data_IF_113168090632
#
_entry.id   IF_113168090632
#
_cell.length_a   1.000
_cell.length_b   1.000
_cell.length_c   1.000
_cell.angle_alpha   90.00
_cell.angle_beta   90.00
_cell.angle_gamma   90.00
#
_symmetry.space_group_name_H-M   'P 1'
#
loop_
_entity.id
_entity.type
_entity.pdbx_description
1 polymer ?
#
# COMPACT_ATOMS: atom_id res chain seq x y z
N UNK A 1 -9.61 -15.84 -10.17
CA UNK A 1 -9.22 -16.71 -10.95
C UNK A 1 -7.97 -17.41 -10.47
N UNK A 2 -7.06 -16.93 -9.58
CA UNK A 2 -6.03 -17.46 -9.22
C UNK A 2 -4.96 -17.51 -9.79
N UNK A 3 -5.07 -16.56 -10.70
CA UNK A 3 -3.74 -15.79 -11.80
C UNK A 3 -2.43 -15.33 -11.05
N UNK A 4 -0.92 -15.64 -10.94
CA UNK A 4 -0.47 -14.69 -10.71
C UNK A 4 -0.24 -13.60 -11.40
N UNK A 5 -0.39 -12.51 -10.94
CA UNK A 5 -0.32 -11.01 -11.32
C UNK A 5 1.26 -10.52 -11.23
N UNK A 6 1.86 -9.98 -12.08
CA UNK A 6 3.18 -9.02 -12.14
C UNK A 6 2.66 -7.76 -11.16
N UNK A 7 3.42 -7.53 -9.88
CA UNK A 7 3.29 -6.55 -9.32
C UNK A 7 4.45 -5.75 -8.94
N UNK A 8 4.73 -4.34 -9.06
CA UNK A 8 5.63 -3.38 -9.09
C UNK A 8 5.43 -2.95 -7.53
N UNK A 9 6.17 -3.26 -6.72
CA UNK A 9 6.47 -2.88 -5.48
C UNK A 9 7.51 -1.40 -5.13
N UNK A 10 7.06 -0.51 -4.66
CA UNK A 10 7.98 0.82 -4.28
C UNK A 10 7.44 1.15 -2.60
N UNK A 11 8.59 1.05 -1.92
CA UNK A 11 8.40 1.58 -0.76
C UNK A 11 9.55 2.71 -0.22
N UNK A 12 9.07 3.68 0.33
CA UNK A 12 9.69 4.58 0.75
C UNK A 12 9.73 4.93 2.50
N UNK A 13 10.72 4.72 2.75
CA UNK A 13 11.06 4.48 4.22
C UNK A 13 11.13 6.12 4.64
N UNK A 14 10.88 6.51 5.82
CA UNK A 14 11.01 7.52 6.84
C UNK A 14 11.22 7.22 7.84
N UNK A 15 12.58 8.11 8.34
CA UNK A 15 13.14 8.24 9.69
C UNK A 15 12.78 8.72 10.78
N UNK A 16 11.04 8.58 10.88
CA UNK A 16 10.17 9.13 12.03
C UNK A 16 9.06 8.98 11.37
N UNK A 17 7.86 8.43 12.66
CA UNK A 17 6.59 8.91 12.40
C UNK A 17 6.53 9.94 13.42
N UNK A 18 6.62 11.25 12.58
CA UNK A 18 6.84 12.26 13.56
C UNK A 18 5.21 12.98 14.56
N UNK A 19 5.75 13.01 15.73
CA UNK A 19 4.75 13.26 17.25
C UNK A 19 4.21 14.42 16.43
N UNK A 20 2.72 14.51 16.13
CA UNK A 20 1.91 15.22 15.91
C UNK A 20 0.72 16.10 16.93
N UNK A 21 0.83 15.41 18.03
CA UNK A 21 -0.02 15.51 18.70
C UNK A 21 0.53 15.60 20.67
N UNK A 22 -0.19 16.30 21.22
CA UNK A 22 0.60 16.00 22.96
C UNK A 22 0.72 14.60 23.25
N UNK A 23 -0.35 14.40 22.80
CA UNK A 23 -0.35 12.21 23.32
C UNK A 23 -0.38 12.05 21.71
N UNK A 24 0.39 11.30 21.38
CA UNK A 24 0.53 10.24 20.14
C UNK A 24 1.11 9.00 19.90
N UNK A 25 0.52 8.48 19.78
CA UNK A 25 0.43 6.89 20.19
C UNK A 25 1.26 6.14 19.31
N UNK A 26 1.22 6.80 17.48
CA UNK A 26 1.75 6.84 15.93
C UNK A 26 3.12 7.01 16.27
N UNK A 27 3.38 7.78 17.10
CA UNK A 27 5.67 8.48 16.97
C UNK A 27 5.91 7.41 16.99
N UNK A 28 6.78 7.15 16.59
CA UNK A 28 8.17 6.07 16.31
C UNK A 28 9.24 6.77 15.52
N UNK A 29 10.21 5.68 15.77
CA UNK A 29 11.10 5.77 14.97
C UNK A 29 11.76 5.73 12.98
N UNK A 30 10.88 5.00 12.69
CA UNK A 30 10.78 4.55 11.28
C UNK A 30 9.02 4.22 10.85
N UNK A 31 8.88 4.99 9.73
CA UNK A 31 7.20 4.83 9.01
C UNK A 31 7.44 4.71 7.96
N UNK A 32 6.79 4.16 6.95
CA UNK A 32 6.68 4.02 5.36
C UNK A 32 5.24 4.24 4.88
N UNK A 33 5.65 4.48 3.56
CA UNK A 33 4.80 3.86 2.72
C UNK A 33 5.35 3.29 1.44
N UNK A 34 3.87 2.49 0.98
CA UNK A 34 4.14 1.60 0.24
C UNK A 34 3.25 1.49 -1.11
N UNK A 35 3.53 1.87 -2.32
CA UNK A 35 2.80 1.97 -3.55
C UNK A 35 2.86 0.89 -4.24
N UNK A 36 2.14 -0.28 -4.30
CA UNK A 36 1.97 -1.18 -5.29
C UNK A 36 1.08 -1.74 -6.44
N UNK A 37 1.55 -1.20 -7.65
CA UNK A 37 0.83 -1.54 -8.64
C UNK A 37 0.89 -3.09 -9.31
N UNK A 38 -0.56 -3.60 -9.33
CA UNK A 38 -0.90 -4.46 -10.05
C UNK A 38 -0.66 -4.48 -11.52
N UNK A 39 -0.54 -5.07 -12.25
CA UNK A 39 -0.22 -5.38 -13.78
C UNK A 39 -1.22 -6.38 -14.59
N UNK A 40 -1.57 -6.09 -15.70
CA UNK A 40 -2.41 -7.01 -16.26
C UNK A 40 -1.06 -7.92 -17.20
N UNK A 41 -1.58 -8.79 -17.86
CA UNK A 41 -0.25 -9.96 -18.63
C UNK A 41 -0.15 -8.90 -20.13
N UNK A 42 -0.56 -7.79 -20.22
CA UNK A 42 -0.06 -7.03 -21.16
C UNK A 42 0.89 -6.18 -21.16
N UNK A 43 1.33 -6.15 -19.19
CA UNK A 43 2.32 -5.18 -18.30
C UNK A 43 1.13 -4.07 -18.05
N UNK A 44 0.00 -3.72 -18.45
CA UNK A 44 -1.09 -2.26 -18.14
C UNK A 44 -1.33 -2.47 -16.55
N UNK A 45 -1.36 -0.72 -16.19
CA UNK A 45 -1.75 -1.06 -14.49
C UNK A 45 -3.39 -1.53 -14.29
N UNK A 46 -3.88 -2.37 -13.31
CA UNK A 46 -5.01 -2.59 -13.06
C UNK A 46 -5.59 -1.74 -12.07
N UNK A 47 -4.87 -2.02 -10.93
CA UNK A 47 -4.66 -0.68 -9.72
C UNK A 47 -4.10 -0.72 -8.97
N UNK A 48 -3.80 0.54 -8.68
CA UNK A 48 -2.93 1.43 -7.56
C UNK A 48 -3.28 0.68 -5.99
N UNK A 49 -2.30 0.31 -5.08
CA UNK A 49 -2.86 0.32 -3.80
C UNK A 49 -1.29 0.82 -3.30
N UNK A 50 -1.68 1.66 -1.77
CA UNK A 50 -1.68 2.39 -0.92
C UNK A 50 -1.37 1.64 0.21
N UNK A 51 -0.42 1.62 0.80
CA UNK A 51 -0.22 1.11 2.87
C UNK A 51 0.84 1.52 3.16
N UNK A 52 0.58 2.12 4.72
CA UNK A 52 1.68 2.17 5.68
C UNK A 52 2.56 0.38 5.51
N UNK A 53 3.69 -0.16 5.55
CA UNK A 53 3.75 -0.78 5.93
C UNK A 53 3.96 -1.46 7.22
N UNK A 54 3.05 -0.85 7.95
CA UNK A 54 2.52 -0.92 9.49
C UNK A 54 1.25 -1.50 9.52
N UNK A 55 0.77 -1.66 8.20
CA UNK A 55 -0.70 -2.19 8.08
C UNK A 55 -1.81 -1.13 7.83
N UNK A 56 -1.74 0.22 8.00
CA UNK A 56 -2.47 1.07 8.15
C UNK A 56 -2.79 1.91 7.17
N UNK A 57 -4.37 2.51 6.81
CA UNK A 57 -4.74 3.08 5.85
C UNK A 57 -4.31 2.89 4.02
N UNK A 58 -4.75 1.34 4.01
CA UNK A 58 -4.75 0.79 3.04
C UNK A 58 -6.14 1.32 2.05
N UNK A 59 -5.72 2.02 1.10
CA UNK A 59 -6.28 2.39 -0.22
C UNK A 59 -6.09 1.94 -1.31
N UNK A 60 -6.96 1.53 -2.19
CA UNK A 60 -7.53 1.19 -3.69
C UNK A 60 -7.80 2.47 -5.02
N UNK A 61 -6.66 2.51 -5.69
CA UNK A 61 -7.08 3.28 -6.63
C UNK A 61 -7.17 2.11 -8.24
N UNK A 62 -8.24 2.49 -8.54
CA UNK A 62 -8.17 1.52 -9.29
C UNK A 62 -8.29 2.48 -11.20
N UNK A 63 -7.68 1.22 -12.62
CA UNK A 63 -7.39 2.29 -13.74
C UNK A 63 -8.83 2.18 -14.48
N UNK A 64 -9.23 3.35 -14.52
CA UNK A 64 -10.47 3.55 -15.23
C UNK A 64 -10.91 2.85 -16.00
N UNK A 65 -10.28 1.69 -16.97
CA UNK A 65 -10.89 1.36 -18.25
C UNK A 65 -11.28 -0.16 -17.29
N UNK A 66 -10.46 -0.97 -16.11
CA UNK A 66 -11.24 -1.82 -15.20
C UNK A 66 -12.22 -1.37 -14.42
N UNK A 67 -12.13 -0.31 -13.78
CA UNK A 67 -13.97 0.11 -13.55
C UNK A 67 -15.25 0.35 -14.69
N UNK A 68 -14.82 0.79 -15.97
CA UNK A 68 -15.81 0.86 -16.66
C UNK A 68 -16.09 -0.70 -17.49
N UNK A 69 -14.78 -2.09 -17.27
CA UNK A 69 -15.06 -3.03 -17.52
C UNK A 69 -16.19 -3.65 -16.57
N UNK A 70 -15.60 -3.22 -15.76
CA UNK A 70 -16.36 -4.12 -13.94
C UNK A 70 -18.16 -3.29 -14.41
N UNK A 71 -18.22 -2.17 -15.15
CA UNK A 71 -19.70 -2.12 -14.90
C UNK A 71 -20.05 -2.25 -15.91
N UNK A 72 -19.61 -2.51 -16.69
CA UNK A 72 -20.33 -3.81 -18.07
C UNK A 72 -20.63 -4.74 -18.50
N UNK A 73 -19.75 -5.77 -17.43
CA UNK A 73 -19.93 -6.77 -16.61
C UNK A 73 -20.64 -6.94 -15.65
N UNK A 74 -20.97 -6.25 -14.80
CA UNK A 74 -21.30 -6.42 -13.45
C UNK A 74 -22.70 -5.96 -13.20
N UNK A 75 -22.83 -4.83 -14.10
CA UNK A 75 -23.61 -3.27 -13.75
C UNK A 75 -23.12 -2.48 -12.87
N UNK A 76 -24.08 -2.23 -12.05
CA UNK A 76 -24.13 -1.03 -10.86
C UNK A 76 -22.75 -1.42 -9.92
N UNK A 77 -22.83 -0.52 -9.22
CA UNK A 77 -21.82 -1.22 -7.58
C UNK A 77 -22.75 -1.92 -6.88
N UNK A 78 -22.45 -2.89 -6.18
CA UNK A 78 -22.79 -3.78 -5.24
C UNK A 78 -23.57 -2.34 -4.19
N UNK A 79 -24.54 -2.96 -3.42
CA UNK A 79 -24.97 -2.34 -2.27
C UNK A 79 -24.33 -1.42 -1.03
N UNK A 80 -24.11 -0.61 -0.91
CA UNK A 80 -23.20 0.03 -0.36
C UNK A 80 -21.75 0.29 -0.91
N UNK A 81 -21.42 0.30 -2.25
CA UNK A 81 -20.17 0.24 -2.83
C UNK A 81 -20.92 1.23 -3.70
N UNK A 82 -19.25 1.98 -4.01
CA UNK A 82 -19.36 3.27 -4.99
C UNK A 82 -18.63 2.89 -6.19
N UNK A 83 -18.31 1.52 -6.13
CA UNK A 83 -17.36 1.65 -7.50
C UNK A 83 -18.10 0.11 -8.08
N UNK A 84 -17.98 -0.20 -9.25
CA UNK A 84 -18.45 -0.92 -9.93
C UNK A 84 -17.70 -2.82 -9.34
N UNK A 85 -16.10 -2.38 -9.59
CA UNK A 85 -15.39 -2.93 -8.90
C UNK A 85 -15.29 -3.46 -8.04
N UNK A 86 -15.71 -2.98 -6.76
CA UNK A 86 -15.81 -3.64 -5.62
C UNK A 86 -17.08 -4.82 -5.34
N UNK A 87 -16.23 -5.08 -4.35
CA UNK A 87 -17.32 -6.79 -3.95
C UNK A 87 -17.80 -6.39 -2.39
N UNK A 88 -18.90 -6.21 -1.87
CA UNK A 88 -19.51 -6.57 -0.95
C UNK A 88 -18.99 -7.58 -0.25
N UNK A 89 -18.26 -7.90 1.01
CA UNK A 89 -17.68 -9.11 2.11
C UNK A 89 -18.66 -8.86 3.00
N UNK A 90 -18.98 -10.02 3.40
CA UNK A 90 -19.86 -10.46 4.73
C UNK A 90 -18.45 -10.93 5.86
N UNK A 91 -18.80 -9.78 6.73
CA UNK A 91 -17.79 -10.28 8.07
C UNK A 91 -16.57 -10.01 8.23
N UNK A 92 -15.95 -9.36 7.39
CA UNK A 92 -14.80 -8.55 6.59
C UNK A 92 -14.67 -7.12 6.46
N UNK A 93 -13.89 -6.94 6.49
CA UNK A 93 -13.22 -4.78 6.58
C UNK A 93 -13.14 -4.86 4.91
N UNK A 94 -14.13 -4.07 4.34
CA UNK A 94 -14.32 -3.85 3.16
C UNK A 94 -12.83 -2.86 2.88
N UNK A 95 -12.00 -3.32 1.29
CA UNK A 95 -11.34 -2.62 0.87
C UNK A 95 -11.56 -1.49 0.66
N UNK A 96 -11.27 -0.52 0.80
CA UNK A 96 -11.21 1.09 0.54
C UNK A 96 -10.89 1.74 -0.84
N UNK A 97 -11.85 1.32 -2.12
CA UNK A 97 -11.35 1.67 -3.83
C UNK A 97 -12.14 3.59 -3.51
N UNK A 98 -10.90 4.27 -3.45
CA UNK A 98 -10.96 5.68 -2.91
C UNK A 98 -11.18 6.32 -4.90
N UNK A 99 -10.74 5.51 -5.60
CA UNK A 99 -11.01 6.34 -6.60
C UNK A 99 -10.16 5.77 -8.15
N UNK A 100 -10.79 6.17 -9.17
CA UNK A 100 -9.82 5.96 -9.86
C UNK A 100 -8.68 6.72 -10.93
N UNK A 101 -7.86 6.49 -11.35
CA UNK A 101 -6.62 6.39 -12.53
C UNK A 101 -6.91 6.91 -13.86
N UNK A 102 -7.49 8.12 -14.39
CA UNK A 102 -7.66 7.86 -15.77
C UNK A 102 -6.40 7.84 -16.64
N UNK A 103 -5.79 6.97 -16.86
CA UNK A 103 -4.55 6.62 -17.74
C UNK A 103 -5.17 5.90 -19.20
N UNK A 104 -4.47 6.19 -20.58
CA UNK A 104 -4.37 5.20 -21.61
C UNK A 104 -3.94 3.86 -20.71
N UNK A 105 -4.90 2.62 -21.70
CA UNK A 105 -4.10 1.05 -21.16
C UNK A 105 -3.04 1.12 -21.71
N UNK A 106 -2.58 1.67 -23.32
CA UNK A 106 -1.73 1.28 -23.99
C UNK A 106 -0.76 2.15 -24.00
N UNK A 107 -0.71 3.42 -23.22
CA UNK A 107 0.62 4.29 -22.96
C UNK A 107 -0.03 4.46 -21.81
N UNK A 108 0.48 3.61 -20.84
CA UNK A 108 0.40 4.25 -18.99
C UNK A 108 1.43 5.23 -18.77
N UNK A 109 0.82 5.97 -17.92
CA UNK A 109 1.81 7.01 -17.54
C UNK A 109 2.24 6.75 -15.90
N UNK A 110 3.36 7.65 -15.60
CA UNK A 110 4.04 7.43 -13.97
C UNK A 110 3.00 7.34 -13.22
N UNK A 111 2.56 6.76 -11.95
CA UNK A 111 1.56 6.98 -11.06
C UNK A 111 2.06 8.30 -10.24
N UNK A 112 1.34 9.10 -9.74
CA UNK A 112 1.62 10.07 -8.59
C UNK A 112 0.89 9.60 -7.09
N UNK A 113 1.97 9.52 -6.31
CA UNK A 113 1.45 9.72 -5.32
C UNK A 113 1.29 11.04 -4.39
N UNK A 114 0.11 11.53 -4.00
CA UNK A 114 -0.12 12.56 -2.93
C UNK A 114 0.34 12.74 -1.65
N UNK A 115 1.50 12.39 -0.76
CA UNK A 115 1.48 12.48 0.76
C UNK A 115 1.04 13.74 1.13
N UNK A 116 0.65 13.71 2.60
CA UNK A 116 -0.01 14.42 3.84
C UNK A 116 1.42 15.01 4.15
N UNK A 117 2.06 15.97 4.70
CA UNK A 117 3.32 16.33 5.37
C UNK A 117 3.39 15.69 7.29
N UNK A 118 4.48 15.47 7.78
CA UNK A 118 4.12 15.33 8.84
C UNK A 118 3.49 13.72 9.00
N UNK A 119 2.29 13.50 8.48
CA UNK A 119 1.77 11.72 9.16
C UNK A 119 1.92 10.85 8.00
N UNK A 120 2.48 11.34 6.94
CA UNK A 120 2.91 10.85 5.55
C UNK A 120 1.71 9.54 4.88
N UNK A 121 0.77 10.37 5.75
CA UNK A 121 -0.78 9.48 4.92
C UNK A 121 -0.56 9.97 3.09
N UNK A 122 -1.34 8.59 2.52
CA UNK A 122 -1.87 8.57 0.97
C UNK A 122 -3.16 9.78 1.21
N UNK A 123 -2.82 11.04 0.28
CA UNK A 123 -4.32 11.82 0.57
C UNK A 123 -5.23 11.85 -1.22
N UNK A 124 -3.92 11.65 -2.34
CA UNK A 124 -4.79 10.93 -2.94
C UNK A 124 -3.56 10.35 -4.12
N UNK A 125 -3.75 9.73 -5.85
CA UNK A 125 -3.06 9.07 -6.69
C UNK A 125 -3.47 10.02 -7.86
N UNK A 126 -2.86 10.14 -8.47
CA UNK A 126 -2.74 10.60 -9.80
C UNK A 126 -2.11 9.67 -11.23
N UNK A 127 -1.95 11.09 -12.25
CA UNK A 127 -1.07 10.25 -13.10
C UNK A 127 -0.07 11.82 -13.44
N UNK A 128 1.04 11.41 -13.68
CA UNK A 128 2.09 12.14 -14.39
C UNK A 128 1.42 13.56 -15.86
N UNK A 129 0.78 12.71 -16.11
CA UNK A 129 0.45 13.56 -17.44
C UNK A 129 -1.03 14.92 -16.91
N UNK A 130 -1.33 14.86 -15.57
CA UNK A 130 -2.52 15.36 -15.02
C UNK A 130 -1.46 16.54 -13.91
N UNK A 131 -0.52 15.99 -13.47
CA UNK A 131 0.32 16.55 -12.21
C UNK A 131 0.87 18.02 -13.54
N UNK A 132 0.25 18.98 -12.32
CA UNK A 132 1.31 20.24 -12.49
C UNK A 132 1.65 20.89 -11.00
N UNK A 133 2.87 21.17 -11.44
CA UNK A 133 3.79 21.53 -10.08
C UNK A 133 3.59 23.03 -10.35
N UNK A 134 3.80 23.23 -9.77
CA UNK A 134 4.14 25.31 -9.17
C UNK A 134 5.47 25.54 -9.69
N UNK A 135 5.14 26.79 -10.26
CA UNK A 135 6.76 27.35 -10.46
C UNK A 135 7.46 27.01 -9.21
N UNK A 136 8.85 26.88 -9.22
CA UNK A 136 9.71 26.94 -7.66
C UNK A 136 9.00 26.14 -6.61
N UNK A 137 8.56 25.12 -6.97
CA UNK A 137 8.64 23.87 -6.03
C UNK A 137 9.71 22.70 -5.80
N UNK A 138 10.42 23.33 -4.58
CA UNK A 138 11.27 22.01 -4.48
C UNK A 138 10.94 20.77 -4.75
N UNK A 139 11.90 20.23 -5.77
CA UNK A 139 11.93 19.33 -6.32
C UNK A 139 13.08 18.41 -6.09
N UNK A 140 13.14 17.21 -5.36
CA UNK A 140 14.23 16.45 -5.68
C UNK A 140 14.32 14.87 -6.12
N UNK A 141 15.08 14.76 -6.52
CA UNK A 141 15.41 13.38 -7.45
C UNK A 141 16.06 12.56 -6.16
N UNK A 142 15.16 10.99 -6.01
CA UNK A 142 15.89 9.93 -5.75
C UNK A 142 15.91 8.95 -6.64
N UNK A 143 16.80 8.02 -5.95
CA UNK A 143 17.65 6.96 -6.76
C UNK A 143 16.76 5.65 -6.57
N UNK A 144 16.18 4.80 -7.15
CA UNK A 144 15.96 3.29 -6.46
C UNK A 144 16.81 2.64 -6.11
N UNK A 145 16.57 2.15 -4.66
CA UNK A 145 17.89 0.76 -4.15
C UNK A 145 16.82 -0.70 -4.41
N UNK A 146 17.73 -1.54 -4.47
CA UNK A 146 16.99 -2.43 -4.28
C UNK A 146 16.61 -2.99 -2.85
N UNK A 147 15.27 -3.33 -2.90
CA UNK A 147 14.65 -3.41 -1.67
C UNK A 147 15.31 -5.15 -1.26
N UNK A 148 15.46 -5.84 -1.82
CA UNK A 148 16.30 -7.04 -1.38
C UNK A 148 17.58 -6.62 -0.18
N UNK A 149 18.06 -5.61 -0.23
CA UNK A 149 18.95 -4.96 0.39
C UNK A 149 19.07 -4.33 2.12
N UNK A 150 17.37 -4.83 2.13
CA UNK A 150 16.66 -3.98 3.85
C UNK A 150 17.05 -5.63 4.64
N UNK A 151 17.26 -6.89 3.71
CA UNK A 151 17.45 -7.87 4.07
C UNK A 151 19.23 -7.88 4.87
N UNK A 152 19.77 -7.25 4.42
CA UNK A 152 21.30 -7.51 4.80
C UNK A 152 22.10 -6.31 4.62
N UNK A 153 21.40 -5.31 5.64
CA UNK A 153 22.31 -3.92 5.78
C UNK A 153 23.42 -4.10 6.87
N UNK A 154 24.92 -3.08 6.43
CA UNK A 154 25.53 -2.98 7.15
C UNK A 154 25.41 -2.19 9.01
N UNK A 155 25.67 -3.33 9.80
CA UNK A 155 25.29 -2.55 11.20
C UNK A 155 26.43 -1.24 11.44
N UNK A 156 25.98 0.16 11.63
CA UNK A 156 26.96 1.12 11.70
C UNK A 156 27.88 1.17 12.85
N UNK A 157 29.21 1.25 12.38
CA UNK A 157 29.81 1.37 13.36
C UNK A 157 30.88 -0.43 14.06
N UNK A 158 30.28 -1.29 13.39
CA UNK A 158 30.98 -2.74 13.23
C UNK A 158 30.98 -3.41 11.59
N UNK A 159 31.38 -4.29 11.47
CA UNK A 159 31.89 -4.73 10.41
C UNK A 159 31.08 -5.96 9.58
N UNK A 160 29.94 -6.49 10.96
CA UNK A 160 28.42 -7.31 11.13
C UNK A 160 27.49 -6.78 9.83
N UNK A 161 26.90 -7.80 9.40
CA UNK A 161 25.50 -7.30 8.93
C UNK A 161 24.01 -7.73 9.27
N UNK A 162 23.05 -6.90 9.37
CA UNK A 162 21.78 -6.97 9.87
C UNK A 162 20.37 -7.24 9.12
N UNK A 163 19.89 -7.91 9.25
CA UNK A 163 18.50 -7.39 8.67
C UNK A 163 17.52 -6.55 9.38
N UNK A 164 17.31 -5.84 8.58
CA UNK A 164 16.29 -4.91 8.76
C UNK A 164 14.92 -4.94 9.68
N UNK A 165 14.78 -6.36 9.32
CA UNK A 165 13.47 -6.62 9.77
C UNK A 165 13.92 -8.03 10.34
N UNK A 166 13.33 -7.99 11.83
CA UNK A 166 12.53 -9.48 12.26
C UNK A 166 12.04 -10.81 11.88
N UNK A 167 13.00 -11.72 10.88
CA UNK A 167 11.98 -12.38 10.34
C UNK A 167 11.88 -13.85 10.91
N UNK A 168 12.54 -14.05 12.05
CA UNK A 168 12.08 -14.75 12.97
C UNK A 168 10.59 -14.45 14.12
N UNK A 169 9.91 -13.09 13.56
CA UNK A 169 9.05 -12.70 14.49
C UNK A 169 7.87 -11.74 13.26
N UNK A 170 8.05 -12.43 12.91
CA UNK A 170 6.98 -11.98 11.42
C UNK A 170 7.40 -11.00 10.35
N UNK A 171 8.30 -10.47 10.34
CA UNK A 171 8.92 -9.73 9.54
C UNK A 171 8.97 -8.25 10.27
N UNK A 172 8.72 -7.69 11.55
CA UNK A 172 8.87 -6.77 12.11
C UNK A 172 10.23 -5.64 11.67
N UNK A 173 10.03 -4.62 11.60
CA UNK A 173 10.91 -3.80 11.56
C UNK A 173 11.69 -3.67 12.83
N UNK A 174 12.81 -3.40 12.97
CA UNK A 174 13.78 -3.38 13.98
C UNK A 174 13.97 -2.04 14.83
N UNK A 175 13.35 -1.56 15.64
CA UNK A 175 13.36 -0.13 16.95
C UNK A 175 12.84 0.86 16.00
N UNK A 176 11.48 0.13 15.58
CA UNK A 176 10.03 1.00 14.91
C UNK A 176 8.39 0.34 15.79
N UNK A 177 9.04 -0.07 17.32
CA UNK A 177 7.46 0.01 18.08
C UNK A 177 6.85 0.93 18.33
N UNK A 178 5.33 0.76 18.13
CA UNK A 178 4.77 1.96 18.50
C UNK A 178 3.59 2.06 19.51
N UNK A 179 3.88 3.04 20.74
CA UNK A 179 2.82 2.79 22.01
C UNK A 179 1.70 1.91 21.37
N UNK A 180 0.47 2.35 20.60
CA UNK A 180 -0.59 1.37 20.60
C UNK A 180 -0.66 0.10 20.56
N UNK A 181 0.81 -0.49 20.28
CA UNK A 181 0.99 -1.98 20.78
C UNK A 181 0.20 -2.56 21.96
N UNK A 182 0.57 -1.99 22.61
CA UNK A 182 -0.13 -1.69 24.54
C UNK A 182 -1.71 -2.02 24.33
N UNK A 183 -2.22 -0.99 23.55
CA UNK A 183 -3.76 -0.79 23.48
C UNK A 183 -4.30 -1.98 22.51
N UNK A 184 -4.05 -2.19 21.59
CA UNK A 184 -4.31 -3.18 20.69
C UNK A 184 -3.76 -4.30 20.89
N UNK A 185 -3.38 -5.06 21.80
CA UNK A 185 -2.82 -6.19 21.74
C UNK A 185 -3.97 -6.85 22.55
N UNK A 186 -4.75 -5.92 23.28
CA UNK A 186 -6.30 -6.63 23.89
C UNK A 186 -7.14 -6.77 23.19
N UNK A 187 -7.05 -6.17 21.21
CA UNK A 187 -7.84 -7.18 20.86
C UNK A 187 -7.37 -7.77 19.92
N UNK A 188 -5.74 -8.39 20.51
CA UNK A 188 -5.43 -9.43 19.48
C UNK A 188 -4.10 -9.06 18.77
N UNK A 189 -4.25 -7.91 18.15
CA UNK A 189 -3.37 -7.04 17.22
C UNK A 189 -2.08 -7.60 17.38
N UNK A 190 -1.42 -8.19 16.52
CA UNK A 190 0.48 -8.36 17.08
C UNK A 190 0.61 -7.32 16.73
N UNK A 191 1.90 -6.59 17.66
CA UNK A 191 2.67 -5.44 17.26
C UNK A 191 1.54 -4.35 16.62
N UNK A 192 0.80 -3.81 17.10
CA UNK A 192 0.04 -2.78 16.32
C UNK A 192 1.09 -1.79 15.92
N UNK A 193 0.79 -1.13 14.88
CA UNK A 193 1.18 0.43 14.11
C UNK A 193 2.97 -0.32 13.71
N UNK A 194 3.81 -1.43 14.01
CA UNK A 194 4.90 -1.43 13.80
C UNK A 194 4.85 -1.84 12.21
N UNK A 195 5.86 -1.24 11.74
CA UNK A 195 5.87 -1.74 10.05
C UNK A 195 6.74 -3.22 10.19
N UNK A 196 6.51 -3.79 8.86
CA UNK A 196 6.58 -4.94 8.64
C UNK A 196 7.43 -4.93 7.17
N UNK A 197 8.39 -5.96 7.15
CA UNK A 197 8.91 -6.18 5.38
C UNK A 197 7.40 -6.74 4.33
N UNK A 198 7.70 -6.29 3.08
CA UNK A 198 6.28 -6.49 2.40
C UNK A 198 5.80 -7.49 2.30
N UNK A 199 6.27 -8.84 2.23
CA UNK A 199 5.00 -9.86 2.01
C UNK A 199 4.33 -10.33 3.70
N UNK A 200 4.95 -9.69 4.52
CA UNK A 200 4.44 -9.81 6.36
C UNK A 200 3.29 -8.88 6.54
N UNK A 201 3.15 -7.61 5.64
CA UNK A 201 2.83 -6.55 6.12
C UNK A 201 1.16 -6.91 6.40
N UNK A 202 0.46 -6.79 7.39
CA UNK A 202 -0.91 -7.04 7.77
C UNK A 202 -1.87 -6.01 7.51
N UNK A 203 -2.83 -6.55 7.13
CA UNK A 203 -3.98 -5.52 6.90
C UNK A 203 -5.26 -5.85 7.33
N UNK A 204 -6.33 -4.83 7.62
CA UNK A 204 -7.74 -4.68 7.92
C UNK A 204 -7.57 -5.63 9.67
N UNK A 205 -6.63 -4.68 10.70
CA UNK A 205 -7.03 -5.14 11.79
C UNK A 205 -6.58 -7.29 11.95
N UNK A 206 -5.18 -7.12 10.92
CA UNK A 206 -4.59 -8.71 10.71
C UNK A 206 -5.51 -9.68 10.29
N UNK A 207 -6.28 -9.14 9.65
CA UNK A 207 -7.37 -10.57 9.30
C UNK A 207 -7.20 -10.91 7.97
N UNK A 208 -6.08 -10.11 7.16
CA UNK A 208 -5.14 -10.20 6.02
C UNK A 208 -3.89 -10.56 5.57
N UNK A 209 -3.47 -10.56 5.14
CA UNK A 209 -1.84 -10.84 4.95
C UNK A 209 -1.67 -10.19 3.33
N UNK A 210 -0.93 -9.02 3.39
CA UNK A 210 -0.34 -7.87 1.45
C UNK A 210 0.20 -8.94 0.43
N UNK A 211 0.78 -10.30 0.91
CA UNK A 211 1.12 -11.21 -0.06
C UNK A 211 -0.06 -12.35 -0.29
N UNK A 212 -1.08 -12.18 0.56
CA UNK A 212 -2.02 -13.22 -0.21
C UNK A 212 -2.75 -12.99 -1.34
N UNK A 213 -2.69 -14.37 -2.26
CA UNK A 213 -2.57 -14.59 -3.62
C UNK A 213 -4.57 -14.47 -3.91
N UNK A 214 -5.24 -15.18 -2.79
CA UNK A 214 -6.67 -15.15 -2.94
C UNK A 214 -7.30 -13.32 -2.82
N UNK A 215 -6.59 -12.34 -2.03
CA UNK A 215 -7.17 -11.52 -1.69
C UNK A 215 -8.12 -10.32 -2.89
N UNK A 216 -7.52 -10.54 -3.82
CA UNK A 216 -8.36 -9.37 -5.17
C UNK A 216 -9.34 -10.17 -5.17
N UNK A 217 -9.63 -11.51 -5.53
CA UNK A 217 -10.79 -12.31 -5.57
C UNK A 217 -12.04 -12.47 -4.74
N UNK A 218 -11.53 -12.01 -3.11
CA UNK A 218 -12.34 -11.83 -2.17
C UNK A 218 -12.93 -10.25 -2.31
N UNK A 219 -12.01 -9.84 -2.72
CA UNK A 219 -12.71 -8.07 -2.33
C UNK A 219 -13.11 -7.15 -3.62
N UNK A 220 -12.68 -7.71 -4.91
CA UNK A 220 -12.67 -7.00 -5.94
C UNK A 220 -13.39 -8.34 -7.38
N UNK A 221 -14.50 -7.42 -8.30
CA UNK A 221 -15.38 -7.72 -9.50
C UNK A 221 -14.06 -7.55 -10.24
N UNK A 222 -13.20 -8.18 -10.78
CA UNK A 222 -12.45 -8.10 -11.70
C UNK A 222 -12.53 -9.00 -12.78
N UNK A 223 -13.28 -7.86 -13.69
CA UNK A 223 -13.80 -8.23 -14.84
C UNK A 223 -12.80 -9.00 -16.06
N UNK A 224 -13.86 -10.08 -16.59
CA UNK A 224 -13.02 -10.88 -17.53
C UNK A 224 -12.28 -10.06 -18.75
N UNK A 225 -10.88 -10.33 -19.17
CA UNK A 225 -10.40 -9.63 -19.99
C UNK A 225 -9.71 -9.06 -19.41
N UNK A 226 -9.17 -8.30 -17.92
CA UNK A 226 -8.35 -7.95 -17.13
C UNK A 226 -7.76 -9.52 -16.91
N UNK A 227 -6.61 -9.77 -17.70
CA UNK A 227 -6.14 -10.99 -17.43
C UNK A 227 -4.65 -10.80 -16.53
#
# INVERSE_FOLDING_TARGET
DGRERVQLTYTAWYPAHPRMKAIDLEEANVDSCVLRVTLDSGNSPVFYETIAACGCFHKVFVAKWVEEGAGHQYGPPEKGKKFAIERAVEDDIDWDVVGTVDDPRDHPRRPVVFLKAGDHKVIGMGSMARLRVRPGADTRTYALADYAELYSMPVAGTSEKAAFFDLDHGGKVRGAERKERFIFSVFGLDAAGQPRANNQIKLHFDQSTWGDPTIYAKYLRLPAGVP
#
